data_IF_172267866503
#
_entry.id   IF_172267866503
#
_cell.length_a   1.000
_cell.length_b   1.000
_cell.length_c   1.000
_cell.angle_alpha   90.00
_cell.angle_beta   90.00
_cell.angle_gamma   90.00
#
_symmetry.space_group_name_H-M   'P 1'
#
loop_
_entity.id
_entity.type
_entity.pdbx_description
1 polymer ?
#
# COMPACT_ATOMS: atom_id res chain seq x y z
N UNK A 1 6.31 3.16 13.39
CA UNK A 1 6.79 4.41 12.83
C UNK A 1 5.86 5.45 12.25
N UNK A 2 6.86 6.77 12.52
CA UNK A 2 6.01 8.09 11.59
C UNK A 2 5.93 7.56 10.05
N UNK A 3 5.43 8.10 9.49
CA UNK A 3 5.63 8.06 7.91
C UNK A 3 6.47 9.40 7.56
N UNK A 4 6.59 9.56 6.19
CA UNK A 4 7.21 10.67 5.92
C UNK A 4 6.88 11.75 6.28
N UNK A 5 5.50 12.33 6.34
CA UNK A 5 4.64 13.35 6.59
C UNK A 5 4.93 13.39 7.83
N UNK A 6 4.65 12.68 8.58
CA UNK A 6 4.93 12.62 10.44
C UNK A 6 6.46 13.22 10.46
N UNK A 7 6.94 12.26 9.78
CA UNK A 7 9.01 12.45 10.37
C UNK A 7 9.08 14.58 9.87
N UNK A 8 8.44 14.73 8.83
CA UNK A 8 8.60 16.02 7.67
C UNK A 8 8.18 17.11 8.74
N UNK A 9 7.01 17.06 9.39
CA UNK A 9 5.78 17.74 10.71
C UNK A 9 7.42 17.73 11.87
N UNK A 10 7.44 16.53 12.65
CA UNK A 10 8.20 16.24 13.79
C UNK A 10 9.10 16.90 13.47
N UNK A 11 10.31 17.03 12.21
CA UNK A 11 11.83 17.87 12.36
C UNK A 11 11.59 19.25 12.10
N UNK A 12 10.69 19.80 11.40
CA UNK A 12 10.35 21.04 11.09
C UNK A 12 10.23 21.60 12.49
N UNK A 13 9.25 20.88 13.29
CA UNK A 13 8.64 21.11 15.02
C UNK A 13 9.88 21.42 15.70
N UNK A 14 10.58 20.19 15.85
CA UNK A 14 12.44 20.33 16.27
C UNK A 14 13.45 21.19 15.89
N UNK A 15 13.45 21.59 14.74
CA UNK A 15 14.00 22.73 13.90
C UNK A 15 13.89 23.90 14.47
N UNK A 16 12.61 24.45 15.01
CA UNK A 16 11.85 25.48 14.84
C UNK A 16 11.68 25.75 16.21
N UNK A 17 11.50 25.15 17.50
CA UNK A 17 11.60 25.04 18.73
C UNK A 17 12.93 25.67 19.56
N UNK A 18 12.60 26.92 19.97
CA UNK A 18 13.62 27.99 20.44
C UNK A 18 14.17 27.07 21.94
N UNK A 19 15.94 26.64 21.95
CA UNK A 19 16.27 26.22 22.91
C UNK A 19 16.15 26.82 24.13
N UNK A 20 15.24 28.17 24.22
CA UNK A 20 14.97 28.73 25.70
C UNK A 20 13.55 28.13 26.57
N UNK A 21 12.69 27.63 25.06
CA UNK A 21 11.38 27.19 25.32
C UNK A 21 11.93 25.55 26.34
N UNK A 22 10.80 25.60 27.66
CA UNK A 22 10.69 24.24 28.49
C UNK A 22 9.58 23.64 27.23
N UNK A 23 10.65 22.25 27.05
CA UNK A 23 9.86 21.05 26.79
C UNK A 23 9.30 20.27 27.44
N UNK A 24 9.22 20.40 28.95
CA UNK A 24 8.82 19.66 29.67
C UNK A 24 8.57 20.45 31.25
N UNK A 25 7.74 20.68 31.51
CA UNK A 25 7.53 21.70 32.75
C UNK A 25 7.78 20.85 34.20
N UNK A 26 8.12 21.50 35.41
CA UNK A 26 8.24 21.03 36.71
C UNK A 26 6.94 20.09 37.02
N UNK A 27 6.12 20.28 36.76
CA UNK A 27 4.82 19.72 36.67
C UNK A 27 4.70 18.33 36.08
N UNK A 28 5.35 17.83 35.05
CA UNK A 28 5.41 16.79 34.17
C UNK A 28 4.57 17.12 32.71
N UNK A 29 3.74 18.19 32.50
CA UNK A 29 3.15 19.10 31.44
C UNK A 29 3.81 19.04 30.38
N UNK A 30 3.58 19.21 29.75
CA UNK A 30 4.92 19.31 27.99
C UNK A 30 4.41 20.99 27.69
N UNK A 31 5.22 21.81 27.73
CA UNK A 31 5.27 22.61 27.43
C UNK A 31 4.41 23.05 25.66
N UNK A 32 4.08 24.68 25.61
CA UNK A 32 3.65 25.02 24.39
C UNK A 32 5.04 24.85 23.52
N UNK A 33 4.47 24.65 22.08
CA UNK A 33 5.78 24.92 21.29
C UNK A 33 4.88 26.03 20.17
N UNK A 34 6.00 26.78 19.07
CA UNK A 34 5.31 27.59 18.30
C UNK A 34 3.87 27.35 17.44
N UNK A 35 3.69 28.37 17.77
CA UNK A 35 1.78 27.72 16.95
C UNK A 35 0.65 27.18 17.54
N UNK A 36 1.10 26.98 19.19
CA UNK A 36 -0.15 26.02 19.50
C UNK A 36 0.06 24.77 19.63
N UNK A 37 1.19 24.03 19.12
CA UNK A 37 1.65 22.81 18.55
C UNK A 37 2.31 22.50 19.95
N UNK A 38 2.25 21.06 20.31
CA UNK A 38 3.52 20.41 21.66
C UNK A 38 4.41 20.69 21.01
N UNK A 39 5.44 20.53 22.21
CA UNK A 39 6.88 20.40 21.75
C UNK A 39 7.35 19.06 21.10
N UNK A 40 8.18 18.82 20.29
CA UNK A 40 8.66 17.73 19.56
C UNK A 40 8.95 16.64 20.35
N UNK A 41 9.00 16.70 22.26
CA UNK A 41 8.77 15.65 23.23
C UNK A 41 7.48 15.53 23.45
N UNK A 42 7.02 16.08 23.46
CA UNK A 42 5.38 15.69 23.42
C UNK A 42 4.64 14.62 22.34
N UNK A 43 5.11 14.95 21.21
CA UNK A 43 4.77 14.21 20.22
C UNK A 43 5.95 13.21 20.19
N UNK A 44 6.78 12.62 20.63
CA UNK A 44 7.54 11.49 20.77
C UNK A 44 6.87 10.72 21.52
N UNK A 45 6.75 11.30 22.85
CA UNK A 45 6.12 10.62 23.90
C UNK A 45 4.51 10.28 23.50
N UNK A 46 3.61 10.68 22.89
CA UNK A 46 2.31 10.13 22.55
C UNK A 46 2.57 8.77 22.28
N UNK A 47 1.44 8.23 22.71
CA UNK A 47 0.73 7.09 21.93
C UNK A 47 0.56 7.07 20.25
N UNK A 48 0.39 8.12 19.47
CA UNK A 48 0.52 8.47 18.48
C UNK A 48 1.45 7.52 17.30
N UNK A 49 0.93 6.65 16.56
CA UNK A 49 1.87 5.91 15.49
C UNK A 49 1.09 5.84 14.09
N UNK A 50 2.03 5.55 13.28
CA UNK A 50 2.00 5.37 12.16
C UNK A 50 2.47 3.89 11.67
N UNK A 51 0.95 3.12 11.05
CA UNK A 51 1.81 1.64 10.78
C UNK A 51 1.12 1.16 9.81
N UNK A 52 1.71 0.41 8.39
CA UNK A 52 2.09 0.11 7.40
C UNK A 52 2.53 -1.33 7.07
N UNK A 53 1.22 -2.20 7.00
CA UNK A 53 1.61 -3.40 6.86
C UNK A 53 1.11 -4.36 5.46
N UNK A 54 2.24 -5.16 4.22
CA UNK A 54 2.08 -5.49 3.42
C UNK A 54 1.83 -7.02 3.41
N UNK A 55 1.07 -7.67 2.97
CA UNK A 55 1.10 -8.78 2.69
C UNK A 55 0.35 -8.98 1.00
N UNK A 56 1.74 -9.99 0.41
CA UNK A 56 1.92 -10.07 -0.30
C UNK A 56 2.55 -11.69 -1.36
N UNK A 57 1.30 -11.88 -2.15
CA UNK A 57 1.62 -13.61 -2.19
C UNK A 57 1.87 -13.53 -4.25
N UNK A 58 3.02 -13.89 -4.33
CA UNK A 58 3.40 -13.84 -6.08
C UNK A 58 3.52 -15.43 -6.61
N UNK A 59 2.57 -15.77 -7.69
CA UNK A 59 2.29 -17.37 -8.09
C UNK A 59 2.78 -17.20 -9.39
N UNK A 60 3.91 -17.98 -10.52
CA UNK A 60 3.72 -18.22 -11.98
C UNK A 60 4.01 -19.11 -11.99
N UNK A 61 2.93 -19.95 -12.88
CA UNK A 61 3.02 -21.44 -13.39
C UNK A 61 3.36 -21.33 -15.16
N UNK A 62 3.83 -21.93 -15.45
CA UNK A 62 4.59 -21.99 -16.95
C UNK A 62 4.45 -23.93 -17.14
N UNK A 63 4.10 -23.88 -18.42
CA UNK A 63 3.29 -25.29 -18.94
C UNK A 63 4.18 -25.49 -19.92
N UNK A 64 4.70 -26.34 -20.75
CA UNK A 64 5.46 -25.90 -21.95
C UNK A 64 5.13 -27.65 -22.75
N UNK A 65 4.78 -27.74 -24.18
CA UNK A 65 4.44 -28.93 -24.48
C UNK A 65 5.01 -28.99 -26.18
N UNK A 66 6.19 -30.11 -26.16
CA UNK A 66 6.61 -29.87 -28.21
C UNK A 66 5.48 -31.25 -28.60
N UNK A 67 4.32 -30.99 -29.23
CA UNK A 67 3.53 -32.18 -29.78
C UNK A 67 4.44 -33.00 -31.11
N UNK A 68 5.06 -31.73 -32.07
CA UNK A 68 5.90 -32.20 -33.19
C UNK A 68 6.94 -31.70 -33.02
N UNK A 69 8.08 -31.82 -34.28
CA UNK A 69 9.40 -31.15 -33.93
C UNK A 69 9.18 -29.86 -34.70
N UNK A 70 9.55 -28.92 -33.79
CA UNK A 70 9.69 -27.38 -34.58
C UNK A 70 8.11 -26.84 -33.71
N UNK A 71 7.20 -27.22 -32.94
CA UNK A 71 6.35 -26.43 -32.34
C UNK A 71 6.21 -26.57 -31.23
N UNK A 72 6.35 -25.72 -30.64
CA UNK A 72 6.34 -25.30 -28.81
C UNK A 72 4.92 -24.85 -28.50
N UNK A 73 4.09 -24.79 -27.91
CA UNK A 73 2.94 -24.84 -27.04
C UNK A 73 3.04 -24.28 -25.85
N UNK A 74 2.94 -22.98 -25.37
CA UNK A 74 3.38 -22.92 -23.89
C UNK A 74 1.99 -21.92 -23.18
N UNK A 75 1.47 -22.42 -22.04
CA UNK A 75 0.50 -21.97 -21.57
C UNK A 75 1.22 -21.42 -19.91
N UNK A 76 1.24 -19.81 -19.40
CA UNK A 76 2.07 -19.35 -18.33
C UNK A 76 0.17 -18.62 -18.05
N UNK A 77 0.28 -18.62 -16.79
CA UNK A 77 -0.58 -18.59 -15.50
C UNK A 77 0.22 -17.76 -14.68
N UNK A 78 -0.16 -16.42 -14.11
CA UNK A 78 -0.12 -15.55 -12.87
C UNK A 78 -0.76 -15.38 -12.11
N UNK A 79 -0.74 -15.06 -10.65
CA UNK A 79 -1.39 -14.86 -9.76
C UNK A 79 -0.53 -14.20 -8.79
N UNK A 80 -1.29 -12.72 -8.74
CA UNK A 80 -0.41 -11.89 -7.96
C UNK A 80 -1.74 -11.11 -6.74
N UNK A 81 -1.18 -11.42 -5.46
CA UNK A 81 -2.24 -11.02 -4.37
C UNK A 81 -1.38 -9.69 -3.30
N UNK A 82 -1.92 -8.38 -3.36
CA UNK A 82 -1.31 -7.45 -2.63
C UNK A 82 -2.42 -6.79 -1.57
N UNK A 83 -2.15 -7.15 -0.10
CA UNK A 83 -3.06 -6.68 0.83
C UNK A 83 -2.33 -5.58 1.71
N UNK A 84 -2.83 -4.77 2.08
CA UNK A 84 -2.24 -3.32 2.67
C UNK A 84 -2.92 -3.22 3.53
N UNK A 85 -2.73 -2.55 4.38
CA UNK A 85 -3.24 -2.15 6.04
C UNK A 85 -2.34 -0.95 6.01
N UNK A 86 -3.15 0.42 6.58
CA UNK A 86 -2.48 1.52 6.63
C UNK A 86 -3.87 2.03 8.13
N UNK A 87 -2.84 2.13 9.29
CA UNK A 87 -3.37 2.93 10.36
C UNK A 87 -2.57 3.84 11.10
N UNK A 88 -3.32 4.75 11.08
CA UNK A 88 -2.81 5.63 12.00
C UNK A 88 -3.68 6.55 13.24
N UNK A 89 -3.04 6.20 14.11
CA UNK A 89 -3.51 6.38 15.38
C UNK A 89 -3.03 8.26 15.94
N UNK A 90 -3.56 8.62 16.44
CA UNK A 90 -3.14 9.73 17.42
C UNK A 90 -4.01 10.01 18.24
N UNK A 91 -2.84 10.30 19.23
CA UNK A 91 -3.33 10.16 20.34
C UNK A 91 -3.72 11.86 21.22
N UNK A 92 -4.61 12.06 21.44
CA UNK A 92 -4.68 12.95 22.61
C UNK A 92 -4.05 13.72 23.82
N UNK A 93 -2.91 15.24 23.35
CA UNK A 93 -1.98 15.05 24.37
C UNK A 93 -2.56 16.24 25.27
N UNK A 94 -1.93 16.39 26.12
CA UNK A 94 -2.43 17.35 27.45
C UNK A 94 -0.86 18.51 27.32
N UNK A 95 -1.42 19.64 26.97
CA UNK A 95 0.24 20.48 26.92
C UNK A 95 -0.44 21.64 28.00
N UNK A 96 0.80 22.60 28.56
CA UNK A 96 0.51 23.63 29.26
C UNK A 96 -0.79 24.42 29.51
N UNK A 97 -1.25 24.81 30.56
CA UNK A 97 -2.29 25.19 31.36
C UNK A 97 -3.27 24.99 30.95
N UNK A 98 -3.57 23.47 30.78
CA UNK A 98 -5.04 22.50 30.89
C UNK A 98 -5.77 22.46 29.60
N UNK A 99 -4.69 22.56 28.28
CA UNK A 99 -5.12 22.76 26.85
C UNK A 99 -5.14 21.52 26.58
N UNK A 100 -6.09 20.72 25.71
CA UNK A 100 -5.97 19.50 24.90
C UNK A 100 -5.65 20.11 23.51
N UNK A 101 -4.55 19.28 23.23
CA UNK A 101 -4.79 19.13 21.63
C UNK A 101 -5.32 17.65 21.32
N UNK A 102 -6.52 17.65 20.65
CA UNK A 102 -7.20 16.40 20.23
C UNK A 102 -8.02 17.08 19.09
N UNK A 103 -9.41 16.04 19.29
CA UNK A 103 -9.40 14.58 19.75
C UNK A 103 -8.64 13.54 19.17
N UNK A 104 -8.32 12.71 20.21
CA UNK A 104 -7.72 11.25 20.07
C UNK A 104 -8.47 10.97 18.40
N UNK A 105 -7.61 10.38 17.64
CA UNK A 105 -8.38 9.94 16.16
C UNK A 105 -7.48 8.37 15.80
N UNK A 106 -8.28 7.30 15.36
CA UNK A 106 -7.62 6.24 14.47
C UNK A 106 -8.46 6.50 13.13
N UNK A 107 -8.05 5.99 11.85
CA UNK A 107 -8.08 5.97 10.72
C UNK A 107 -7.58 4.66 10.37
N UNK A 108 -8.44 3.30 9.96
CA UNK A 108 -7.89 2.23 9.92
C UNK A 108 -8.55 1.96 8.22
N UNK A 109 -7.29 1.58 7.14
CA UNK A 109 -7.79 1.35 5.88
C UNK A 109 -7.02 0.27 5.32
N UNK A 110 -8.13 -0.65 4.92
CA UNK A 110 -7.56 -1.90 3.98
C UNK A 110 -7.79 -1.65 2.56
N UNK A 111 -6.33 -2.32 1.78
CA UNK A 111 -6.82 -2.26 0.32
C UNK A 111 -5.98 -3.50 0.08
N UNK A 112 -7.08 -4.25 -0.69
CA UNK A 112 -6.81 -5.59 -1.40
C UNK A 112 -6.47 -5.21 -3.11
N UNK A 113 -5.97 -5.45 -4.01
CA UNK A 113 -5.18 -6.07 -4.78
C UNK A 113 -5.08 -7.31 -5.36
N UNK A 114 -6.08 -7.64 -6.73
CA UNK A 114 -5.79 -9.10 -6.76
C UNK A 114 -5.45 -8.94 -8.35
N UNK A 115 -4.31 -9.30 -9.00
CA UNK A 115 -4.01 -9.27 -10.31
C UNK A 115 -3.69 -10.68 -10.80
N UNK A 116 -4.48 -11.24 -12.04
CA UNK A 116 -4.37 -12.22 -13.07
C UNK A 116 -3.64 -12.00 -14.28
N UNK A 117 -2.90 -13.32 -14.76
CA UNK A 117 -2.33 -13.17 -16.03
C UNK A 117 -2.62 -14.88 -16.76
N UNK A 118 -2.95 -14.64 -17.53
CA UNK A 118 -2.72 -15.77 -18.36
C UNK A 118 -2.63 -15.61 -20.39
N UNK A 119 -1.59 -16.32 -20.81
CA UNK A 119 -0.72 -16.09 -21.64
C UNK A 119 -1.00 -17.61 -22.60
N UNK A 120 -1.08 -17.63 -23.67
CA UNK A 120 -1.23 -19.07 -24.26
C UNK A 120 -0.03 -18.78 -25.46
N UNK A 121 0.76 -19.41 -25.99
CA UNK A 121 1.81 -19.17 -27.44
C UNK A 121 1.67 -20.39 -27.81
N UNK A 122 1.99 -20.03 -29.15
CA UNK A 122 2.15 -21.26 -30.40
C UNK A 122 3.44 -20.37 -30.70
N UNK A 123 4.18 -21.50 -30.67
CA UNK A 123 5.67 -21.20 -31.63
C UNK A 123 5.92 -22.11 -32.61
N UNK A 124 5.98 -22.09 -33.92
CA UNK A 124 6.47 -22.59 -34.73
C UNK A 124 7.41 -22.57 -35.76
N UNK A 125 8.79 -23.41 -35.86
CA UNK A 125 10.16 -22.74 -36.54
C UNK A 125 10.43 -23.90 -37.43
N UNK A 126 10.51 -24.09 -38.71
CA UNK A 126 10.73 -24.86 -39.48
C UNK A 126 12.05 -24.28 -40.43
N UNK A 127 12.79 -25.45 -40.78
CA UNK A 127 13.96 -24.98 -41.49
C UNK A 127 13.97 -25.76 -43.29
N UNK A 128 13.90 -25.51 -43.95
CA UNK A 128 13.65 -26.47 -45.40
C UNK A 128 14.73 -25.60 -46.16
N UNK A 129 15.46 -26.40 -46.34
CA UNK A 129 17.02 -25.86 -47.26
C UNK A 129 17.53 -25.19 -47.15
N UNK A 130 17.72 -23.80 -47.48
CA UNK A 130 17.83 -22.22 -47.42
C UNK A 130 16.94 -21.75 -47.09
N UNK A 131 16.11 -22.09 -46.54
CA UNK A 131 14.28 -21.28 -45.99
C UNK A 131 14.63 -21.55 -44.31
N UNK A 132 15.11 -20.56 -43.50
CA UNK A 132 13.98 -20.30 -41.81
C UNK A 132 13.26 -19.40 -41.63
N UNK A 133 11.92 -20.50 -41.46
CA UNK A 133 10.22 -19.69 -41.11
C UNK A 133 10.17 -19.75 -39.53
N UNK A 134 9.77 -18.50 -39.08
CA UNK A 134 9.44 -18.70 -38.02
C UNK A 134 8.42 -17.93 -37.35
N UNK A 135 7.36 -18.89 -36.84
CA UNK A 135 5.73 -18.30 -36.36
C UNK A 135 5.41 -18.14 -35.32
N UNK A 136 5.06 -17.27 -34.82
CA UNK A 136 4.45 -16.70 -32.95
C UNK A 136 3.04 -16.46 -33.24
N UNK A 137 2.38 -17.17 -32.79
CA UNK A 137 0.86 -16.55 -32.36
C UNK A 137 0.73 -16.89 -30.78
N UNK A 138 -0.07 -15.34 -30.48
CA UNK A 138 -0.19 -15.52 -28.48
C UNK A 138 -1.23 -14.50 -28.63
N UNK A 139 -1.69 -15.22 -26.93
CA UNK A 139 -3.08 -14.44 -26.65
C UNK A 139 -2.80 -14.15 -25.30
N UNK A 140 -2.88 -13.52 -24.73
CA UNK A 140 -2.85 -12.72 -23.53
C UNK A 140 -3.92 -12.25 -22.83
N UNK A 141 -4.22 -12.34 -21.66
CA UNK A 141 -5.32 -11.63 -20.26
C UNK A 141 -4.98 -11.50 -19.58
N UNK A 142 -5.45 -10.26 -19.25
CA UNK A 142 -4.90 -9.28 -17.56
C UNK A 142 -6.16 -9.00 -17.18
N UNK A 143 -6.46 -9.29 -15.70
CA UNK A 143 -7.67 -8.82 -14.76
C UNK A 143 -7.12 -8.03 -13.17
N UNK A 144 -7.56 -7.09 -13.40
CA UNK A 144 -6.83 -6.57 -12.11
C UNK A 144 -8.05 -6.12 -11.26
N UNK A 145 -8.78 -6.44 -10.00
CA UNK A 145 -9.55 -6.07 -9.28
C UNK A 145 -8.73 -5.27 -7.65
N UNK A 146 -9.19 -4.21 -7.22
CA UNK A 146 -8.88 -3.59 -5.91
C UNK A 146 -10.28 -2.94 -5.49
N UNK A 147 -10.02 -3.13 -4.07
CA UNK A 147 -11.01 -2.63 -2.98
C UNK A 147 -10.60 -2.26 -2.15
N UNK A 148 -10.56 -1.44 -2.10
CA UNK A 148 -10.60 -0.51 -0.60
C UNK A 148 -11.64 -0.72 0.89
N UNK A 149 -11.62 -0.68 2.05
CA UNK A 149 -12.55 -0.44 2.79
C UNK A 149 -11.54 0.09 3.90
N UNK A 150 -12.54 1.36 4.43
CA UNK A 150 -11.88 2.09 5.45
C UNK A 150 -12.86 2.10 6.42
N UNK A 151 -12.19 2.90 7.86
CA UNK A 151 -13.29 3.33 8.62
C UNK A 151 -12.29 4.36 9.42
N UNK A 152 -12.72 5.60 10.32
CA UNK A 152 -12.37 6.33 11.10
C UNK A 152 -13.11 6.11 12.45
N UNK A 153 -12.93 6.83 13.73
CA UNK A 153 -13.44 7.11 15.15
C UNK A 153 -12.34 7.89 15.76
N UNK A 154 -13.25 9.07 16.51
CA UNK A 154 -12.39 9.81 17.63
C UNK A 154 -12.93 9.65 18.88
N UNK A 155 -12.05 10.48 20.35
CA UNK A 155 -12.77 10.32 21.40
C UNK A 155 -12.14 8.48 21.91
N UNK A 156 -10.93 8.15 21.58
CA UNK A 156 -10.70 7.11 22.43
C UNK A 156 -10.52 6.79 24.22
N UNK A 157 -10.63 5.64 25.06
CA UNK A 157 -10.64 6.54 26.43
C UNK A 157 -8.83 5.90 26.52
N UNK A 158 -8.63 5.03 26.32
CA UNK A 158 -6.96 4.76 26.23
C UNK A 158 -6.12 5.08 24.92
N UNK A 159 -4.83 5.08 25.03
CA UNK A 159 -4.20 5.00 23.64
C UNK A 159 -3.86 3.49 23.61
N UNK A 160 -4.03 2.22 24.63
CA UNK A 160 -3.26 1.19 24.52
C UNK A 160 -4.46 0.11 23.85
N UNK A 161 -5.26 1.03 23.65
CA UNK A 161 -6.77 -0.08 23.01
C UNK A 161 -6.84 0.96 21.57
N UNK A 162 -5.84 1.03 20.93
CA UNK A 162 -6.13 1.64 19.61
C UNK A 162 -7.02 0.73 18.46
N UNK A 163 -8.10 0.32 18.55
CA UNK A 163 -9.33 -0.09 17.51
C UNK A 163 -10.24 0.18 17.26
N UNK A 164 -10.81 0.92 16.52
CA UNK A 164 -12.03 1.21 15.78
C UNK A 164 -13.14 1.04 16.83
N UNK A 165 -13.64 -0.39 16.95
CA UNK A 165 -14.97 -0.06 18.34
C UNK A 165 -14.50 0.49 19.28
N UNK A 166 -13.32 0.68 20.07
CA UNK A 166 -12.97 1.56 20.88
C UNK A 166 -13.09 2.94 21.15
N UNK A 167 -13.01 3.40 19.76
CA UNK A 167 -13.45 5.20 19.84
C UNK A 167 -14.88 5.36 20.19
N UNK A 168 -15.26 6.62 20.55
CA UNK A 168 -16.61 7.37 20.51
C UNK A 168 -17.19 6.85 19.30
N UNK A 169 -18.90 6.81 19.79
CA UNK A 169 -20.04 6.79 17.92
C UNK A 169 -19.79 8.18 17.20
N UNK A 170 -19.60 9.06 18.00
CA UNK A 170 -19.99 10.11 17.46
C UNK A 170 -18.31 10.62 16.79
N UNK A 171 -18.70 11.35 15.17
CA UNK A 171 -17.44 11.57 14.78
C UNK A 171 -17.01 10.25 13.78
N UNK A 172 -17.69 8.97 13.78
CA UNK A 172 -17.47 7.90 12.98
C UNK A 172 -17.20 8.22 11.62
N UNK A 173 -16.57 7.94 10.88
CA UNK A 173 -16.92 7.59 9.22
C UNK A 173 -16.30 6.59 8.96
N UNK A 174 -16.98 5.66 7.34
CA UNK A 174 -16.65 4.65 6.89
C UNK A 174 -16.17 5.28 5.30
N UNK A 175 -15.15 4.16 4.57
CA UNK A 175 -15.32 4.45 3.20
C UNK A 175 -15.24 3.39 2.63
N UNK A 176 -14.98 3.14 1.50
CA UNK A 176 -14.95 2.51 0.60
C UNK A 176 -15.10 2.51 -1.01
N UNK A 177 -14.71 1.58 -1.73
CA UNK A 177 -14.28 1.78 -3.28
C UNK A 177 -13.80 0.95 -3.67
N UNK A 178 -13.52 0.51 -5.37
CA UNK A 178 -12.76 0.05 -5.96
C UNK A 178 -12.92 -0.22 -7.73
N UNK A 179 -12.15 -0.73 -8.54
CA UNK A 179 -12.39 -0.77 -9.65
C UNK A 179 -12.10 -2.52 -9.84
N UNK A 180 -12.43 -2.62 -11.09
CA UNK A 180 -11.60 -3.89 -12.15
C UNK A 180 -11.34 -3.16 -13.29
N UNK A 181 -10.57 -3.87 -13.82
CA UNK A 181 -10.51 -3.81 -15.42
C UNK A 181 -9.74 -4.91 -16.01
N UNK A 182 -9.89 -5.90 -17.16
CA UNK A 182 -9.35 -7.01 -17.67
C UNK A 182 -9.15 -6.33 -19.47
N UNK A 183 -8.00 -6.78 -20.04
CA UNK A 183 -7.39 -6.74 -20.94
C UNK A 183 -7.10 -7.87 -21.62
N UNK A 184 -7.37 -7.96 -22.97
CA UNK A 184 -7.50 -9.13 -24.05
C UNK A 184 -6.49 -8.50 -25.18
N UNK A 185 -5.78 -9.55 -25.15
CA UNK A 185 -4.56 -9.22 -26.59
C UNK A 185 -4.40 -10.42 -27.19
N UNK A 186 -4.21 -10.26 -28.96
CA UNK A 186 -4.06 -11.43 -29.70
C UNK A 186 -2.77 -11.13 -30.55
N UNK A 187 -1.52 -11.50 -30.67
CA UNK A 187 -0.48 -11.27 -31.44
C UNK A 187 -0.10 -12.03 -31.98
N UNK A 188 0.45 -12.15 -33.72
CA UNK A 188 1.33 -12.69 -34.07
C UNK A 188 2.50 -12.30 -34.64
N UNK A 189 3.37 -12.82 -35.18
CA UNK A 189 4.90 -12.36 -35.84
C UNK A 189 5.21 -13.51 -36.36
N UNK A 190 5.77 -13.31 -37.41
CA UNK A 190 6.25 -13.68 -38.84
C UNK A 190 7.52 -13.60 -38.90
N UNK A 191 8.86 -14.23 -39.18
CA UNK A 191 9.90 -14.23 -39.58
C UNK A 191 10.18 -15.28 -40.38
N UNK A 192 10.98 -14.56 -41.90
CA UNK A 192 11.83 -15.68 -42.83
C UNK A 192 13.04 -14.52 -42.38
N UNK A 193 14.28 -15.84 -43.28
CA UNK A 193 15.37 -16.08 -43.46
C UNK A 193 15.84 -16.81 -44.90
N UNK A 194 16.38 -16.36 -45.65
CA UNK A 194 17.07 -16.84 -46.69
C UNK A 194 18.34 -16.91 -46.83
N UNK A 195 19.43 -18.25 -46.69
CA UNK A 195 20.55 -18.24 -46.76
C UNK A 195 21.36 -18.90 -48.12
#
# INVERSE_FOLDING_TARGET
GMDSAGFKAFSSNALRFPGLWATKLEDGSYGLGPKVLGTPLAWLDSGSFYDENFDKFRSNVELAFTPVKGLTLKAIGGYNYTGQQIRHYRSAMEITGGKKLGPSSLSDTMYKTVYKTFQALADYNVKFSKNDLSVLVGYTWEDESQRTVGGSRLNFPSDEVPYLNAGGADGQTNSGGGYDWAIMSVFGRLTYNYD
#
